data_IF_113024067534
#
_entry.id   IF_113024067534
#
_cell.length_a   1.000
_cell.length_b   1.000
_cell.length_c   1.000
_cell.angle_alpha   90.00
_cell.angle_beta   90.00
_cell.angle_gamma   90.00
#
_symmetry.space_group_name_H-M   'P 1'
#
loop_
_entity.id
_entity.type
_entity.pdbx_description
1 polymer ?
#
# COMPACT_ATOMS: atom_id res chain seq x y z
N UNK A 1 -20.57 -0.39 5.26
CA UNK A 1 -20.02 1.03 5.66
C UNK A 1 -18.59 1.42 5.52
N UNK A 2 -18.27 2.37 4.62
CA UNK A 2 -16.85 3.05 3.99
C UNK A 2 -16.24 2.83 5.45
N UNK A 3 -16.61 3.21 6.68
CA UNK A 3 -15.77 3.00 8.19
C UNK A 3 -14.64 2.18 8.18
N UNK A 4 -15.89 0.39 7.75
CA UNK A 4 -15.16 -0.61 7.99
C UNK A 4 -14.15 -1.26 6.41
N UNK A 5 -14.17 -0.62 5.30
CA UNK A 5 -13.42 -0.73 4.49
C UNK A 5 -12.42 0.01 4.53
N UNK A 6 -12.43 0.74 4.82
CA UNK A 6 -10.91 1.87 4.86
C UNK A 6 -10.19 0.97 6.17
N UNK A 7 -10.53 1.27 7.12
CA UNK A 7 -10.07 -0.20 7.98
C UNK A 7 -9.58 -1.31 7.70
N UNK A 8 -10.07 -1.75 6.70
CA UNK A 8 -9.73 -3.15 6.45
C UNK A 8 -8.55 -2.92 5.44
N UNK A 9 -8.96 -1.86 4.77
CA UNK A 9 -7.99 -1.99 3.67
C UNK A 9 -6.30 -1.20 3.95
N UNK A 10 -6.40 -0.27 5.30
CA UNK A 10 -5.37 0.44 5.89
C UNK A 10 -4.18 -0.75 6.27
N UNK A 11 -3.67 -0.77 5.77
CA UNK A 11 -1.70 -1.01 5.97
C UNK A 11 -1.07 -0.22 6.60
N UNK A 12 -0.06 -0.55 7.41
CA UNK A 12 0.61 0.11 8.26
C UNK A 12 2.11 -0.19 7.38
N UNK A 13 3.21 0.01 7.99
CA UNK A 13 4.57 -0.10 7.21
C UNK A 13 4.70 -1.53 7.10
N UNK A 14 5.15 -2.32 5.76
CA UNK A 14 5.04 -3.09 5.04
C UNK A 14 6.68 -3.77 5.44
N UNK A 15 6.65 -4.43 6.74
CA UNK A 15 7.55 -5.35 7.48
C UNK A 15 7.64 -6.64 7.00
N UNK A 16 8.77 -6.96 6.33
CA UNK A 16 8.83 -8.33 5.80
C UNK A 16 10.22 -8.88 5.79
N UNK A 17 10.62 -10.13 5.91
CA UNK A 17 11.64 -10.76 5.12
C UNK A 17 11.66 -11.25 4.22
N UNK A 18 12.58 -11.53 3.31
CA UNK A 18 12.48 -12.39 1.62
C UNK A 18 12.31 -14.06 2.74
N UNK A 19 11.10 -14.43 2.17
CA UNK A 19 11.10 -16.22 2.05
C UNK A 19 12.48 -16.56 2.15
N UNK A 20 13.06 -16.39 1.03
CA UNK A 20 14.02 -17.77 1.17
C UNK A 20 15.48 -17.37 2.10
N UNK A 21 15.35 -16.22 2.73
CA UNK A 21 16.28 -16.31 3.75
C UNK A 21 15.96 -15.74 5.29
N UNK A 22 14.72 -15.79 5.10
CA UNK A 22 13.93 -16.12 6.48
C UNK A 22 14.27 -17.46 7.71
N UNK A 23 14.85 -16.76 8.42
CA UNK A 23 15.77 -17.62 9.37
C UNK A 23 17.39 -17.94 9.16
N UNK A 24 17.51 -17.59 8.23
CA UNK A 24 19.18 -17.40 7.87
C UNK A 24 20.00 -16.29 8.41
N UNK A 25 21.27 -16.90 8.46
CA UNK A 25 22.33 -16.09 8.35
C UNK A 25 23.01 -15.36 6.98
N UNK A 26 22.73 -14.46 7.09
CA UNK A 26 23.12 -13.65 5.71
C UNK A 26 24.51 -13.05 5.72
N UNK A 27 25.11 -13.13 5.03
CA UNK A 27 26.79 -12.12 5.54
C UNK A 27 26.73 -10.78 4.07
N UNK A 28 27.70 -10.42 4.77
CA UNK A 28 28.06 -9.00 3.59
C UNK A 28 26.57 -8.12 2.89
N UNK A 29 25.87 -8.37 3.94
CA UNK A 29 24.45 -7.12 3.82
C UNK A 29 24.63 -5.68 4.44
N UNK A 30 23.99 -4.87 2.97
CA UNK A 30 24.10 -3.37 2.84
C UNK A 30 22.46 -2.95 3.34
N UNK A 31 22.67 -2.19 4.18
CA UNK A 31 21.21 -1.63 4.47
C UNK A 31 21.21 0.04 3.84
N UNK A 32 20.11 0.06 3.14
CA UNK A 32 19.52 1.33 2.69
C UNK A 32 18.30 1.90 3.53
N UNK A 33 18.73 3.68 3.54
CA UNK A 33 16.96 4.01 3.83
C UNK A 33 16.81 5.09 3.45
N UNK A 34 15.80 5.63 2.98
CA UNK A 34 14.92 6.24 1.57
C UNK A 34 15.21 7.35 2.74
N UNK A 35 15.74 8.95 2.70
CA UNK A 35 15.93 9.74 3.47
C UNK A 35 14.23 10.73 3.76
N UNK A 36 13.96 10.78 4.38
CA UNK A 36 12.91 11.53 5.09
C UNK A 36 11.08 11.14 3.46
N UNK A 37 10.96 10.09 3.39
CA UNK A 37 10.25 9.23 2.66
C UNK A 37 8.78 9.97 3.34
N UNK A 38 8.37 9.95 4.46
CA UNK A 38 6.87 10.81 4.38
C UNK A 38 6.60 12.28 4.17
N UNK A 39 7.91 12.59 4.42
CA UNK A 39 7.95 14.16 3.53
C UNK A 39 7.56 14.18 2.80
N UNK A 40 8.53 13.34 1.70
CA UNK A 40 8.49 13.01 -0.22
C UNK A 40 7.29 12.51 -0.30
N UNK A 41 6.77 11.73 0.65
CA UNK A 41 5.37 11.52 -0.02
C UNK A 41 4.07 12.33 0.04
N UNK A 42 4.25 12.87 1.34
CA UNK A 42 3.09 13.82 1.78
C UNK A 42 2.97 15.21 0.40
N UNK A 43 4.51 16.13 0.59
CA UNK A 43 4.18 16.70 -0.54
C UNK A 43 4.06 16.56 -2.25
N UNK A 44 4.82 15.40 -2.27
CA UNK A 44 4.58 14.83 -4.02
C UNK A 44 3.81 14.17 -4.26
N UNK A 45 3.14 13.33 -3.38
CA UNK A 45 1.56 12.14 -3.77
C UNK A 45 0.30 12.86 -3.84
N UNK A 46 -0.64 12.34 -4.45
CA UNK A 46 -2.25 12.64 -4.79
C UNK A 46 -2.56 12.02 -3.24
N UNK A 47 -3.53 12.56 -2.94
CA UNK A 47 -4.58 12.21 -1.86
C UNK A 47 -6.26 12.15 -2.02
N UNK A 48 -6.84 10.88 -1.71
CA UNK A 48 -8.63 11.40 -1.47
C UNK A 48 -8.50 12.75 -0.72
N UNK A 49 -9.00 13.65 -1.70
CA UNK A 49 -9.26 15.27 -0.98
C UNK A 49 -10.60 15.81 -1.37
N UNK A 50 -11.90 14.87 -1.50
CA UNK A 50 -12.99 14.98 -0.97
C UNK A 50 -13.49 13.91 -0.50
N UNK A 51 -15.15 13.72 0.26
CA UNK A 51 -15.70 12.40 0.80
C UNK A 51 -15.92 11.43 -0.13
N UNK A 52 -15.51 10.21 -0.02
CA UNK A 52 -15.58 9.32 -0.63
C UNK A 52 -17.11 8.67 -0.53
N UNK A 53 -17.75 8.74 -2.16
CA UNK A 53 -18.95 8.42 -2.62
C UNK A 53 -18.94 6.60 -2.81
N UNK A 54 -20.14 6.30 -2.74
CA UNK A 54 -20.74 4.79 -3.21
C UNK A 54 -21.14 4.16 -4.44
N UNK A 55 -19.77 3.97 -5.19
CA UNK A 55 -20.32 3.28 -6.14
C UNK A 55 -21.09 1.49 -6.43
N UNK A 56 -20.82 1.03 -5.33
CA UNK A 56 -21.34 -0.75 -5.01
C UNK A 56 -20.40 -1.40 -5.91
N UNK A 57 -20.98 -2.26 -6.55
CA UNK A 57 -20.46 -3.68 -7.27
C UNK A 57 -20.01 -2.90 -8.46
N UNK A 58 -18.81 -3.27 -8.98
CA UNK A 58 -18.06 -2.81 -9.81
C UNK A 58 -17.26 -3.77 -10.37
N UNK A 59 -16.87 -3.89 -11.96
CA UNK A 59 -16.13 -4.43 -12.55
C UNK A 59 -14.58 -3.68 -12.61
N UNK A 60 -13.89 -4.73 -12.97
CA UNK A 60 -12.12 -4.39 -13.43
C UNK A 60 -12.11 -3.27 -14.56
N UNK A 61 -13.21 -2.50 -15.24
CA UNK A 61 -13.36 -2.09 -16.56
C UNK A 61 -13.86 -0.80 -15.22
N UNK A 62 -14.50 -0.59 -14.79
CA UNK A 62 -14.77 0.41 -14.00
C UNK A 62 -13.61 0.90 -12.74
N UNK A 63 -13.11 0.22 -12.61
CA UNK A 63 -11.94 0.84 -11.49
C UNK A 63 -10.99 1.80 -12.71
N UNK A 64 -10.16 0.65 -13.76
CA UNK A 64 -9.77 1.06 -14.84
C UNK A 64 -10.24 2.74 -15.28
N UNK A 65 -11.40 2.68 -15.55
CA UNK A 65 -12.26 4.07 -16.11
C UNK A 65 -12.08 5.42 -15.01
N UNK A 66 -12.28 5.17 -13.56
CA UNK A 66 -12.03 5.37 -12.37
C UNK A 66 -10.87 6.34 -12.59
N UNK A 67 -10.07 5.06 -12.11
CA UNK A 67 -8.78 5.50 -12.29
C UNK A 67 -7.84 6.79 -12.94
N UNK A 68 -7.91 6.49 -14.46
CA UNK A 68 -8.20 7.22 -15.35
C UNK A 68 -8.86 9.06 -15.17
N UNK A 69 -10.10 8.92 -14.65
CA UNK A 69 -10.52 10.14 -14.43
C UNK A 69 -9.91 10.63 -13.11
N UNK A 70 -9.11 9.92 -12.55
CA UNK A 70 -7.80 10.79 -11.24
C UNK A 70 -9.03 10.24 -10.21
N UNK A 71 -9.54 9.20 -10.13
CA UNK A 71 -10.41 8.98 -8.58
C UNK A 71 -9.10 8.12 -7.90
N UNK A 72 -9.06 8.27 -6.62
CA UNK A 72 -8.71 7.07 -5.41
C UNK A 72 -10.09 6.38 -4.90
N UNK A 73 -9.41 5.03 -5.05
CA UNK A 73 -10.26 4.27 -4.46
C UNK A 73 -10.28 3.41 -3.56
N UNK A 74 -11.27 2.67 -2.85
CA UNK A 74 -11.07 1.61 -1.92
C UNK A 74 -12.34 0.45 -2.03
N UNK A 75 -12.28 -0.75 -2.19
CA UNK A 75 -12.62 -1.42 -2.89
C UNK A 75 -13.18 -2.86 -2.11
N UNK A 76 -13.86 -3.71 -1.76
CA UNK A 76 -13.49 -4.80 -1.08
C UNK A 76 -13.66 -5.60 -2.38
N UNK A 77 -12.40 -7.09 -2.57
CA UNK A 77 -12.46 -7.92 -3.38
C UNK A 77 -12.36 -9.09 -3.45
N UNK A 78 -13.03 -10.15 -4.00
CA UNK A 78 -13.02 -11.51 -3.81
C UNK A 78 -12.07 -12.31 -5.33
N UNK A 79 -11.07 -12.98 -4.67
CA UNK A 79 -10.75 -13.80 -5.52
C UNK A 79 -10.49 -15.25 -5.48
N UNK A 80 -10.86 -15.76 -7.06
CA UNK A 80 -10.87 -17.26 -6.59
C UNK A 80 -9.57 -17.81 -7.34
N UNK A 81 -9.51 -18.83 -6.74
CA UNK A 81 -7.81 -19.55 -7.75
C UNK A 81 -7.03 -19.11 -7.89
N UNK A 82 -6.29 -17.69 -6.76
CA UNK A 82 -5.03 -16.83 -6.79
C UNK A 82 -3.96 -17.71 -6.57
N UNK A 83 -3.29 -17.20 -7.78
CA UNK A 83 -1.57 -17.57 -7.25
C UNK A 83 -0.77 -16.89 -7.91
N UNK A 84 0.30 -17.14 -7.55
CA UNK A 84 1.74 -15.88 -7.76
C UNK A 84 2.36 -16.22 -9.36
N UNK A 85 1.97 -15.64 -10.25
CA UNK A 85 2.74 -15.37 -11.38
C UNK A 85 4.12 -15.84 -11.19
N UNK A 86 4.94 -15.47 -10.78
CA UNK A 86 6.67 -15.49 -10.54
C UNK A 86 6.78 -16.53 -8.70
N UNK A 87 6.93 -18.21 -8.94
CA UNK A 87 6.81 -18.44 -7.64
C UNK A 87 8.82 -18.60 -6.61
N UNK A 88 9.05 -17.42 -7.43
CA UNK A 88 10.42 -17.08 -6.90
C UNK A 88 10.29 -15.23 -6.59
N UNK A 89 9.10 -14.79 -6.61
CA UNK A 89 9.32 -13.95 -5.53
C UNK A 89 9.76 -14.04 -4.22
N UNK A 90 10.53 -12.88 -3.74
CA UNK A 90 10.84 -12.93 -2.66
C UNK A 90 10.08 -12.34 -1.30
N UNK A 91 8.92 -11.38 -1.74
CA UNK A 91 8.26 -10.96 -1.03
C UNK A 91 6.99 -10.60 -1.98
N UNK A 92 6.25 -11.55 -1.64
CA UNK A 92 4.74 -11.62 -2.39
C UNK A 92 4.02 -10.92 -1.41
N UNK A 93 2.75 -10.46 -2.17
CA UNK A 93 2.31 -8.79 -1.56
C UNK A 93 1.14 -8.93 -0.71
N UNK A 94 0.25 -10.13 -0.88
CA UNK A 94 -0.51 -10.61 -0.04
C UNK A 94 -0.38 -11.02 1.44
N UNK A 95 -0.18 -10.19 2.48
CA UNK A 95 -0.40 -10.48 3.54
C UNK A 95 -1.57 -11.21 4.19
N UNK A 96 -1.60 -12.51 4.57
CA UNK A 96 -2.69 -13.16 5.31
C UNK A 96 -3.54 -12.19 6.24
N UNK A 97 -2.67 -12.23 6.93
CA UNK A 97 -3.60 -11.52 8.29
C UNK A 97 -4.47 -9.99 8.28
N UNK A 98 -4.22 -9.57 6.67
CA UNK A 98 -4.96 -8.37 5.68
C UNK A 98 -6.07 -9.07 5.03
N UNK A 99 -6.18 -10.82 4.64
CA UNK A 99 -7.59 -11.51 4.34
C UNK A 99 -8.59 -11.57 5.18
N UNK A 100 -9.62 -10.68 4.60
CA UNK A 100 -11.13 -11.14 5.32
C UNK A 100 -11.61 -13.00 5.58
N UNK A 101 -11.61 -13.33 4.44
CA UNK A 101 -11.37 -14.95 4.18
C UNK A 101 -10.31 -15.45 3.03
N UNK A 102 -9.77 -16.36 3.62
CA UNK A 102 -8.62 -16.91 2.65
C UNK A 102 -8.92 -18.51 2.88
N UNK A 103 -9.74 -19.09 1.80
CA UNK A 103 -9.96 -20.84 1.91
C UNK A 103 -8.54 -21.39 1.37
N UNK A 104 -8.28 -22.77 1.22
CA UNK A 104 -7.34 -23.57 1.18
C UNK A 104 -6.18 -22.67 0.50
N UNK A 105 -5.25 -21.96 1.21
CA UNK A 105 -4.28 -21.07 0.87
C UNK A 105 -2.98 -21.74 1.34
N UNK A 106 -2.33 -21.78 0.64
CA UNK A 106 -0.41 -21.54 0.24
C UNK A 106 0.07 -20.56 1.04
N UNK A 107 0.68 -20.34 2.11
CA UNK A 107 0.91 -19.27 2.64
C UNK A 107 2.96 -20.14 3.05
N UNK A 108 3.23 -18.77 3.02
CA UNK A 108 4.72 -18.93 3.46
C UNK A 108 5.10 -17.13 4.26
N UNK A 109 5.78 -17.14 5.10
CA UNK A 109 6.43 -16.31 5.38
C UNK A 109 4.93 -15.26 5.94
N UNK A 110 3.74 -15.33 6.09
CA UNK A 110 2.79 -14.87 6.27
C UNK A 110 2.30 -14.13 5.49
N UNK A 111 2.60 -14.73 4.00
CA UNK A 111 1.99 -14.24 2.77
C UNK A 111 1.46 -14.81 1.95
N UNK A 112 0.56 -14.68 1.21
CA UNK A 112 -0.60 -15.56 0.82
C UNK A 112 0.26 -16.08 -0.58
N UNK A 113 0.54 -17.51 -1.12
CA UNK A 113 1.52 -17.79 -2.54
C UNK A 113 0.31 -18.54 -3.65
N UNK A 114 -0.87 -18.76 -2.75
CA UNK A 114 -1.37 -19.53 -3.05
C UNK A 114 -3.08 -19.61 -2.51
N UNK A 115 -4.55 -19.57 -2.82
CA UNK A 115 -5.54 -19.78 -2.47
C UNK A 115 -6.71 -19.79 -3.05
N UNK A 116 -7.85 -20.85 -3.25
CA UNK A 116 -8.79 -21.34 -3.79
C UNK A 116 -9.55 -20.24 -4.23
N UNK A 117 -9.80 -19.32 -2.46
CA UNK A 117 -10.50 -18.37 -2.06
C UNK A 117 -10.23 -17.38 -1.23
N UNK A 118 -10.09 -16.15 -1.73
CA UNK A 118 -9.42 -15.06 -0.67
C UNK A 118 -10.49 -13.79 -1.11
N UNK A 119 -10.70 -12.96 0.38
CA UNK A 119 -11.32 -11.64 0.37
C UNK A 119 -10.69 -11.06 1.16
N UNK A 120 -10.79 -10.02 0.22
CA UNK A 120 -9.80 -8.98 0.86
C UNK A 120 -9.96 -7.52 0.63
N UNK A 121 -9.73 -6.27 1.52
CA UNK A 121 -10.40 -4.76 1.23
C UNK A 121 -9.11 -4.22 0.59
N UNK A 122 -9.01 -3.32 -0.79
CA UNK A 122 -8.20 -3.04 -1.08
C UNK A 122 -8.13 -1.53 -1.54
N UNK A 123 -6.73 -0.67 -2.08
CA UNK A 123 -7.13 0.71 -2.60
C UNK A 123 -6.71 0.20 -3.89
N UNK A 124 -6.64 1.60 -4.76
CA UNK A 124 -6.36 1.22 -6.04
C UNK A 124 -4.90 1.04 -6.61
N UNK A 125 -4.12 1.52 -5.53
CA UNK A 125 -2.84 0.93 -5.68
C UNK A 125 -2.21 -0.61 -5.43
N UNK A 126 -3.38 -1.04 -4.10
CA UNK A 126 -3.04 -2.36 -3.58
C UNK A 126 -3.27 -3.29 -4.62
N UNK A 127 -4.66 -2.81 -5.49
CA UNK A 127 -5.14 -3.36 -6.78
C UNK A 127 -4.16 -3.37 -7.73
N UNK A 128 -3.62 -2.49 -8.59
CA UNK A 128 -2.52 -2.75 -9.25
C UNK A 128 -1.34 -3.70 -8.66
N UNK A 129 -0.87 -3.69 -7.81
CA UNK A 129 0.35 -4.14 -7.20
C UNK A 129 0.13 -5.94 -7.65
N UNK A 130 -1.46 -6.05 -6.80
CA UNK A 130 -1.87 -7.70 -6.98
C UNK A 130 -1.69 -8.24 -8.22
N UNK A 131 -2.69 -7.34 -9.06
CA UNK A 131 -2.61 -7.08 -10.73
C UNK A 131 -1.14 -7.73 -11.18
N UNK A 132 -0.58 -7.23 -10.46
CA UNK A 132 0.74 -7.51 -11.13
C UNK A 132 1.71 -8.68 -11.08
N UNK A 133 1.37 -8.90 -9.36
CA UNK A 133 1.98 -10.33 -9.01
C UNK A 133 1.31 -11.41 -8.94
N UNK A 134 -0.20 -11.63 -9.00
CA UNK A 134 -0.49 -12.34 -9.09
C UNK A 134 -1.54 -12.95 -10.44
N UNK A 135 -1.72 -13.76 -10.82
CA UNK A 135 -3.25 -14.73 -11.31
C UNK A 135 -4.42 -15.34 -10.69
N UNK A 136 -5.58 -14.63 -11.27
CA UNK A 136 -6.57 -15.21 -10.28
C UNK A 136 -7.72 -15.49 -12.03
N UNK A 137 -8.73 -16.68 -11.56
CA UNK A 137 -9.48 -16.96 -12.67
C UNK A 137 -10.82 -16.19 -12.97
N UNK A 138 -11.14 -15.52 -11.27
CA UNK A 138 -12.47 -14.59 -10.70
C UNK A 138 -11.50 -13.53 -10.33
N UNK A 139 -11.68 -12.25 -10.11
CA UNK A 139 -11.84 -11.04 -9.61
C UNK A 139 -13.03 -10.45 -9.44
N UNK A 140 -14.12 -10.53 -8.15
CA UNK A 140 -15.57 -9.83 -7.94
C UNK A 140 -14.90 -8.66 -6.97
N UNK A 141 -15.65 -7.28 -7.54
CA UNK A 141 -15.33 -6.37 -6.78
C UNK A 141 -16.92 -6.20 -6.40
N UNK A 142 -17.26 -6.33 -5.00
CA UNK A 142 -18.59 -6.51 -4.27
C UNK A 142 -19.20 -4.94 -3.80
N UNK A 143 -17.95 -4.16 -3.35
CA UNK A 143 -18.51 -2.81 -2.58
C UNK A 143 -17.17 -1.64 -2.72
N UNK A 144 -17.45 -1.02 -3.78
CA UNK A 144 -16.42 0.05 -4.23
C UNK A 144 -16.99 1.86 -3.96
N UNK A 145 -15.56 2.50 -3.15
CA UNK A 145 -15.71 4.00 -3.24
C UNK A 145 -14.83 4.58 -3.78
N UNK A 146 -15.06 5.66 -4.60
CA UNK A 146 -14.70 6.35 -4.67
C UNK A 146 -14.06 8.05 -4.08
N UNK A 147 -13.14 9.02 -4.29
CA UNK A 147 -13.16 9.91 -4.29
C UNK A 147 -11.79 10.69 -5.37
N UNK A 148 -12.32 12.05 -5.32
CA UNK A 148 -10.96 12.86 -6.19
C UNK A 148 -9.78 12.68 -5.57
N UNK A 149 -8.69 12.37 -6.52
CA UNK A 149 -7.52 12.12 -6.04
C UNK A 149 -7.32 13.88 -6.16
N UNK A 150 -5.85 14.20 -5.24
CA UNK A 150 -5.36 15.49 -5.58
C UNK A 150 -4.44 15.59 -4.88
N UNK A 151 -3.36 17.13 -4.35
CA UNK A 151 -2.30 17.50 -3.72
C UNK A 151 -3.19 17.75 -2.50
N UNK A 152 -2.31 17.65 -1.43
CA UNK A 152 -2.39 18.41 0.62
C UNK A 152 -2.73 19.98 -0.41
N UNK A 153 -3.01 20.86 0.30
CA UNK A 153 -3.13 22.25 0.08
C UNK A 153 -1.85 22.61 -0.01
N UNK A 154 -1.38 23.46 -0.71
CA UNK A 154 0.07 24.16 -0.62
C UNK A 154 0.69 24.90 0.47
N UNK A 155 -0.31 25.35 1.80
CA UNK A 155 0.36 26.10 2.43
C UNK A 155 0.68 25.10 3.68
N UNK A 156 0.06 23.46 3.78
CA UNK A 156 0.71 22.28 4.38
C UNK A 156 1.85 21.75 3.51
N UNK A 157 2.39 21.50 2.50
CA UNK A 157 3.07 21.38 1.80
C UNK A 157 4.23 22.16 1.71
N UNK A 158 4.02 23.70 1.63
CA UNK A 158 5.10 24.69 1.91
C UNK A 158 5.81 24.38 3.15
N UNK A 159 4.51 24.40 4.38
CA UNK A 159 4.69 24.01 6.02
C UNK A 159 5.77 22.65 5.73
N UNK A 160 5.81 21.51 5.18
CA UNK A 160 6.55 20.17 5.29
C UNK A 160 7.98 20.38 4.62
N UNK A 161 8.09 21.51 3.62
CA UNK A 161 9.29 21.58 2.87
C UNK A 161 10.04 22.25 3.87
N UNK A 162 9.48 23.45 4.18
CA UNK A 162 10.43 24.73 5.07
C UNK A 162 11.11 23.40 6.13
N UNK A 163 10.38 22.78 6.91
CA UNK A 163 11.24 21.91 8.11
C UNK A 163 11.70 20.40 7.74
N UNK A 164 11.70 20.64 6.65
CA UNK A 164 13.13 19.77 5.55
C UNK A 164 14.09 19.74 5.57
N UNK A 165 13.69 21.47 5.02
CA UNK A 165 15.04 21.99 4.64
C UNK A 165 15.80 22.32 6.04
N UNK A 166 15.28 23.18 7.01
CA UNK A 166 15.53 23.36 8.45
C UNK A 166 16.10 21.76 9.04
N UNK A 167 15.49 20.89 9.07
CA UNK A 167 16.23 19.53 9.51
C UNK A 167 17.60 19.22 8.72
N UNK A 168 17.56 19.28 7.43
CA UNK A 168 18.73 19.04 6.92
C UNK A 168 19.57 20.16 7.11
N UNK A 169 19.49 21.64 7.32
CA UNK A 169 20.26 22.43 7.70
C UNK A 169 20.89 22.06 8.98
N UNK A 170 20.87 21.57 10.10
CA UNK A 170 20.84 21.19 11.07
C UNK A 170 21.54 20.09 11.31
N UNK A 171 21.74 19.02 10.23
CA UNK A 171 22.00 18.14 10.44
C UNK A 171 24.44 18.30 10.40
N UNK A 172 24.21 19.93 10.06
CA UNK A 172 25.74 19.50 9.26
C UNK A 172 26.32 20.91 10.57
N UNK A 173 25.32 21.35 11.90
CA UNK A 173 25.65 22.09 12.63
C UNK A 173 25.96 20.81 13.54
N UNK A 174 27.42 21.04 14.43
CA UNK A 174 27.77 20.36 15.49
C UNK A 174 27.14 20.47 16.96
N UNK A 175 26.32 19.83 17.54
CA UNK A 175 25.75 20.04 18.67
C UNK A 175 24.21 20.15 18.33
N UNK A 176 23.34 20.03 17.92
CA UNK A 176 22.20 20.47 17.04
C UNK A 176 21.97 18.62 17.05
N UNK A 177 22.07 17.74 16.94
CA UNK A 177 21.78 16.72 16.86
C UNK A 177 20.46 16.41 17.77
N UNK A 178 20.68 17.30 19.30
CA UNK A 178 18.82 16.65 19.12
C UNK A 178 17.68 16.99 19.04
N UNK A 179 18.03 18.24 18.06
CA UNK A 179 17.10 18.99 17.41
C UNK A 179 16.76 18.70 16.34
N UNK A 180 17.21 17.79 15.38
CA UNK A 180 16.84 17.46 14.37
C UNK A 180 16.16 16.14 14.23
N UNK A 181 16.62 15.06 15.05
CA UNK A 181 16.14 13.94 15.62
C UNK A 181 14.42 14.40 16.18
N UNK A 182 14.42 15.73 16.53
CA UNK A 182 13.15 15.32 17.40
C UNK A 182 11.80 16.63 15.95
N UNK A 183 12.67 16.87 15.02
CA UNK A 183 11.90 17.63 14.19
C UNK A 183 11.19 16.72 12.89
#
# INVERSE_FOLDING_TARGET
DLYMVLRDAFRGGDTHASRFYAGAVVENVESYDRSSSYPDVIVNCQYPITPFYHVGAASLKDVKYYMQKGRALVMRIAMYNVRLRDKYSPVPYIPKAKTQSCVNAEIDNGRVLAAEYLEMAVTDIDLKIILDQYDADNIVISDMWQSRSGYLPRAYRELVKKYYVQKTELKVVDGMEAYYDKS
#
